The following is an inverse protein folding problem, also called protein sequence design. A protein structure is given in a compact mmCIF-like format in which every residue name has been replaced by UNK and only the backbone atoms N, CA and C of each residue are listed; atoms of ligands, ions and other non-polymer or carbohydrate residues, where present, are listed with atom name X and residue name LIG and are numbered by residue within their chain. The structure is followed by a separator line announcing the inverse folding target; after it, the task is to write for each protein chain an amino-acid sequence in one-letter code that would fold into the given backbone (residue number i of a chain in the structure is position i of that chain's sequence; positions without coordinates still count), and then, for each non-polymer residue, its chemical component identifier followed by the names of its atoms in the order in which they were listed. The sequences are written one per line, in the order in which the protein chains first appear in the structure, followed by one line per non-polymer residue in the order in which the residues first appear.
data_IF_406768831072
#
_entry.id   IF_406768831072
#
_cell.length_a   1.000
_cell.length_b   1.000
_cell.length_c   1.000
_cell.angle_alpha   90.00
_cell.angle_beta   90.00
_cell.angle_gamma   90.00
#
_symmetry.space_group_name_H-M   'P 1'
#
loop_
_entity.id
_entity.type
_entity.pdbx_description
1 polymer ?
#
# COMPACT_ATOMS: atom_id res chain seq x y z
N UNK A 1 -40.62 -16.73 0.64
CA UNK A 1 -39.25 -15.12 -0.16
C UNK A 1 -38.03 -15.96 -0.50
N UNK A 2 -37.37 -16.08 -1.56
CA UNK A 2 -36.31 -15.98 -1.88
C UNK A 2 -36.09 -15.46 -2.56
N UNK A 3 -34.38 -14.77 -2.49
CA UNK A 3 -33.86 -13.81 -3.10
C UNK A 3 -32.18 -13.10 -2.32
N UNK A 4 -31.75 -12.73 -3.54
CA UNK A 4 -30.00 -12.32 -2.95
C UNK A 4 -30.06 -11.34 -3.79
N UNK A 5 -28.88 -10.08 -3.18
CA UNK A 5 -28.57 -9.26 -4.04
C UNK A 5 -26.60 -8.97 -3.38
N UNK A 6 -26.21 -8.65 -4.04
CA UNK A 6 -24.95 -8.94 -4.39
C UNK A 6 -24.18 -7.54 -4.88
N UNK A 7 -23.57 -6.50 -4.24
CA UNK A 7 -22.82 -5.49 -4.56
C UNK A 7 -21.08 -5.93 -4.94
N UNK A 8 -20.85 -5.60 -6.21
CA UNK A 8 -19.80 -6.17 -6.75
C UNK A 8 -19.50 -7.79 -7.64
N UNK A 9 -20.61 -7.95 -7.82
CA UNK A 9 -20.82 -8.82 -8.89
C UNK A 9 -20.96 -8.96 -10.61
N UNK A 10 -20.83 -7.77 -11.20
CA UNK A 10 -21.41 -8.02 -12.42
C UNK A 10 -20.17 -6.86 -13.19
N UNK A 11 -19.90 -7.37 -14.19
CA UNK A 11 -18.87 -6.94 -15.50
C UNK A 11 -17.84 -7.43 -15.47
N UNK A 12 -17.99 -8.29 -16.66
CA UNK A 12 -16.72 -8.89 -17.78
C UNK A 12 -15.57 -9.53 -17.29
N UNK A 13 -16.21 -11.07 -17.06
CA UNK A 13 -15.81 -12.10 -17.32
C UNK A 13 -14.16 -11.77 -16.70
N UNK A 14 -13.68 -10.60 -15.77
CA UNK A 14 -12.97 -10.25 -15.40
C UNK A 14 -12.76 -10.78 -13.43
N UNK A 15 -12.12 -11.87 -13.19
CA UNK A 15 -11.82 -12.06 -11.83
C UNK A 15 -12.11 -11.01 -10.63
N UNK A 16 -13.10 -10.54 -10.27
CA UNK A 16 -13.46 -10.10 -8.61
C UNK A 16 -11.87 -10.35 -8.02
N UNK A 17 -11.27 -8.90 -7.64
CA UNK A 17 -10.09 -8.68 -6.70
C UNK A 17 -10.47 -8.17 -5.78
N UNK A 18 -11.67 -8.16 -5.40
CA UNK A 18 -12.28 -7.26 -3.55
C UNK A 18 -13.05 -7.82 -3.15
N UNK A 19 -13.43 -7.86 -1.82
CA UNK A 19 -14.57 -8.83 -0.96
C UNK A 19 -15.72 -8.45 -1.99
N UNK A 20 -16.87 -9.36 -1.51
CA UNK A 20 -18.06 -9.56 -2.16
C UNK A 20 -19.18 -9.29 -0.78
N UNK A 21 -19.95 -8.15 -0.39
CA UNK A 21 -21.08 -7.75 0.01
C UNK A 21 -22.33 -8.72 -0.72
N UNK A 22 -23.29 -9.59 0.60
CA UNK A 22 -24.37 -9.99 -0.08
C UNK A 22 -25.35 -9.77 1.22
N UNK A 23 -26.82 -9.48 0.61
CA UNK A 23 -27.69 -9.25 1.52
C UNK A 23 -28.68 -10.50 0.70
N UNK A 24 -29.08 -11.66 1.47
CA UNK A 24 -30.00 -12.64 0.76
C UNK A 24 -30.94 -12.67 1.78
N UNK A 25 -32.34 -13.11 1.47
CA UNK A 25 -33.41 -13.85 2.54
C UNK A 25 -33.37 -15.84 1.92
N UNK A 26 -33.70 -16.48 2.81
CA UNK A 26 -34.86 -17.66 2.43
C UNK A 26 -35.58 -17.51 3.34
N UNK A 27 -36.58 -17.74 3.35
CA UNK A 27 -38.15 -17.96 4.05
C UNK A 27 -38.58 -16.67 4.79
N UNK A 28 -38.12 -16.67 6.31
CA UNK A 28 -38.16 -15.84 7.18
C UNK A 28 -36.91 -15.41 7.87
N UNK A 29 -35.66 -16.37 7.30
CA UNK A 29 -34.71 -15.90 7.33
C UNK A 29 -33.21 -14.79 6.20
N UNK A 30 -33.36 -13.70 7.24
CA UNK A 30 -32.18 -12.79 6.48
C UNK A 30 -30.90 -13.38 6.48
N UNK A 31 -29.88 -13.07 5.55
CA UNK A 31 -28.65 -13.53 5.91
C UNK A 31 -27.57 -12.08 5.15
N UNK A 32 -26.90 -11.67 5.97
CA UNK A 32 -26.26 -10.38 5.44
C UNK A 32 -24.21 -10.60 5.47
N UNK A 33 -23.87 -10.64 4.23
CA UNK A 33 -22.28 -11.20 4.48
C UNK A 33 -21.55 -9.48 4.07
N UNK A 34 -20.65 -9.30 4.52
CA UNK A 34 -19.57 -8.12 4.39
C UNK A 34 -18.33 -8.17 3.97
N UNK A 35 -17.64 -8.84 3.18
CA UNK A 35 -16.46 -9.47 3.00
C UNK A 35 -15.88 -7.60 2.77
N UNK A 36 -16.21 -6.69 2.30
CA UNK A 36 -16.00 -5.34 2.35
C UNK A 36 -16.33 -4.35 2.65
N UNK A 37 -15.67 -3.48 3.73
CA UNK A 37 -15.74 -2.32 4.49
C UNK A 37 -15.49 -1.17 3.81
N UNK A 38 -14.25 -1.13 2.40
CA UNK A 38 -14.28 -0.28 2.18
C UNK A 38 -15.01 1.07 1.59
N UNK A 39 -15.54 2.15 1.51
CA UNK A 39 -15.92 3.13 1.42
C UNK A 39 -17.29 3.14 2.99
N UNK A 40 -17.07 2.01 3.87
CA UNK A 40 -18.40 2.44 4.92
C UNK A 40 -17.95 2.68 6.26
N UNK A 41 -17.69 3.67 6.65
CA UNK A 41 -16.95 4.35 7.56
C UNK A 41 -17.84 3.45 8.97
N UNK A 42 -19.19 3.33 8.97
CA UNK A 42 -19.62 2.82 10.28
C UNK A 42 -19.42 1.32 10.19
N UNK A 43 -18.81 0.47 8.95
CA UNK A 43 -18.94 -1.19 9.39
C UNK A 43 -17.03 -0.83 9.38
N UNK A 44 -16.45 -1.56 10.50
CA UNK A 44 -15.46 -2.15 10.74
C UNK A 44 -14.95 -4.00 10.34
N UNK A 45 -14.20 -4.11 10.26
CA UNK A 45 -14.17 -5.67 10.02
C UNK A 45 -15.21 -6.74 8.88
N UNK A 46 -14.91 -7.67 8.61
CA UNK A 46 -15.77 -8.48 7.77
C UNK A 46 -17.14 -9.22 8.72
N UNK A 47 -17.83 -9.44 8.29
CA UNK A 47 -18.97 -10.84 9.24
C UNK A 47 -20.18 -10.91 7.94
N UNK A 48 -20.68 -12.58 9.18
CA UNK A 48 -21.81 -12.86 8.00
C UNK A 48 -22.94 -13.00 9.45
N UNK A 49 -24.13 -12.66 9.24
CA UNK A 49 -24.83 -12.28 10.12
C UNK A 49 -26.24 -13.04 9.47
N UNK A 50 -27.13 -13.25 10.91
CA UNK A 50 -28.13 -13.76 10.27
C UNK A 50 -29.07 -13.35 11.46
N UNK A 51 -30.41 -12.83 11.03
CA UNK A 51 -31.60 -12.37 11.03
C UNK A 51 -33.13 -13.24 11.46
N UNK A 52 -33.38 -13.70 12.13
CA UNK A 52 -34.71 -13.88 11.86
C UNK A 52 -36.08 -12.51 11.55
N UNK A 53 -36.03 -12.68 10.27
CA UNK A 53 -37.07 -11.12 9.91
C UNK A 53 -38.63 -11.14 10.87
N UNK A 54 -38.84 -10.07 11.13
CA UNK A 54 -39.75 -9.90 12.02
C UNK A 54 -40.08 -8.40 11.84
N UNK A 55 -41.70 -7.81 11.99
CA UNK A 55 -42.12 -6.44 12.12
C UNK A 55 -41.86 -6.05 10.50
N UNK A 56 -41.41 -4.16 11.04
CA UNK A 56 -40.41 -4.12 9.23
C UNK A 56 -39.67 -4.72 9.16
N UNK A 57 -38.55 -5.42 9.25
CA UNK A 57 -37.63 -6.01 8.50
C UNK A 57 -38.33 -7.33 7.63
N UNK A 58 -39.24 -7.61 7.99
CA UNK A 58 -40.05 -9.07 6.56
C UNK A 58 -40.61 -8.07 5.66
N UNK A 59 -41.18 -6.86 6.17
CA UNK A 59 -42.05 -5.96 5.48
C UNK A 59 -41.30 -5.89 3.89
N UNK A 60 -39.97 -4.77 4.74
CA UNK A 60 -39.07 -4.36 3.77
C UNK A 60 -38.34 -5.79 3.13
N UNK A 61 -38.00 -6.53 3.14
CA UNK A 61 -37.84 -7.81 2.29
C UNK A 61 -38.76 -8.44 1.56
N UNK A 62 -40.08 -7.89 2.04
CA UNK A 62 -41.26 -8.18 1.08
C UNK A 62 -41.43 -7.49 0.24
N UNK A 63 -40.97 -6.55 0.30
CA UNK A 63 -41.30 -5.15 -0.48
C UNK A 63 -39.70 -5.09 -1.40
N UNK A 64 -38.33 -5.40 -1.27
CA UNK A 64 -37.70 -5.78 -2.08
C UNK A 64 -38.12 -6.97 -2.77
N UNK A 65 -38.44 -8.23 -2.48
CA UNK A 65 -38.73 -9.27 -3.47
C UNK A 65 -39.71 -9.01 -4.39
N UNK A 66 -40.65 -8.25 -4.27
CA UNK A 66 -41.67 -7.87 -5.49
C UNK A 66 -41.29 -6.41 -6.18
N UNK A 67 -40.20 -5.53 -5.63
CA UNK A 67 -39.63 -4.97 -6.87
C UNK A 67 -38.56 -5.66 -7.44
N UNK A 68 -38.08 -6.73 -6.97
CA UNK A 68 -36.43 -7.85 -7.91
C UNK A 68 -37.48 -8.20 -8.84
N UNK A 69 -38.88 -8.47 -8.47
CA UNK A 69 -39.76 -9.73 -9.81
C UNK A 69 -40.42 -8.49 -10.39
N UNK A 70 -39.97 -7.18 -10.11
CA UNK A 70 -40.99 -6.20 -11.65
C UNK A 70 -40.24 -6.27 -12.99
N UNK A 71 -40.93 -5.12 -13.99
CA UNK A 71 -40.38 -5.70 -15.60
C UNK A 71 -39.08 -4.79 -15.10
N UNK A 72 -38.08 -5.59 -15.87
CA UNK A 72 -37.15 -4.98 -16.87
C UNK A 72 -37.52 -3.52 -17.45
N UNK A 73 -36.76 -2.42 -17.38
CA UNK A 73 -36.54 -1.44 -18.57
C UNK A 73 -35.39 -1.52 -19.56
N UNK A 74 -35.80 -1.48 -20.62
CA UNK A 74 -35.13 -1.84 -21.95
C UNK A 74 -34.20 -0.63 -21.84
N UNK A 75 -34.60 0.92 -21.80
CA UNK A 75 -34.39 2.42 -22.15
C UNK A 75 -33.67 2.61 -20.19
N UNK A 76 -33.25 1.35 -19.68
CA UNK A 76 -32.71 1.91 -18.65
C UNK A 76 -31.62 2.78 -18.68
N UNK A 77 -31.36 3.51 -17.79
CA UNK A 77 -30.07 4.44 -17.41
C UNK A 77 -29.15 4.42 -16.27
N UNK A 78 -29.47 3.27 -15.50
CA UNK A 78 -28.49 2.96 -14.14
C UNK A 78 -27.33 2.48 -14.56
N UNK A 79 -26.32 3.20 -13.76
CA UNK A 79 -24.92 2.76 -13.55
C UNK A 79 -24.54 1.88 -12.49
N UNK A 80 -25.50 0.77 -11.66
CA UNK A 80 -25.06 0.02 -11.09
C UNK A 80 -25.15 -1.29 -11.83
N UNK A 81 -23.86 -1.94 -11.33
CA UNK A 81 -24.08 -3.32 -11.95
C UNK A 81 -23.66 -4.06 -10.63
N UNK A 82 -24.61 -4.08 -9.54
CA UNK A 82 -24.78 -5.25 -8.85
C UNK A 82 -26.13 -6.19 -9.10
N UNK A 83 -25.50 -7.15 -8.91
CA UNK A 83 -26.48 -9.06 -9.26
C UNK A 83 -27.56 -8.65 -8.15
N UNK A 84 -28.77 -9.48 -8.47
CA UNK A 84 -29.66 -9.68 -7.74
C UNK A 84 -29.87 -11.32 -8.34
N UNK A 85 -30.67 -11.68 -7.55
CA UNK A 85 -31.23 -13.67 -7.62
C UNK A 85 -32.66 -13.35 -7.06
N UNK A 86 -34.41 -13.55 -7.50
CA UNK A 86 -35.20 -14.08 -6.94
C UNK A 86 -36.36 -14.67 -7.55
N UNK A 87 -36.71 -15.59 -6.67
CA UNK A 87 -37.51 -16.25 -7.02
C UNK A 87 -39.02 -15.54 -7.28
N UNK A 88 -39.44 -15.77 -8.19
CA UNK A 88 -40.82 -14.84 -8.85
C UNK A 88 -42.05 -16.07 -9.19
N UNK A 89 -42.79 -15.10 -9.84
CA UNK A 89 -44.28 -16.55 -10.11
C UNK A 89 -44.03 -17.09 -11.09
N UNK A 90 -42.92 -16.81 -12.33
CA UNK A 90 -42.86 -17.80 -13.16
C UNK A 90 -41.39 -18.52 -12.96
N UNK A 91 -40.88 -18.15 -11.67
CA UNK A 91 -39.31 -19.37 -11.81
C UNK A 91 -38.30 -18.12 -11.41
N UNK A 92 -37.34 -18.63 -11.51
CA UNK A 92 -36.24 -17.66 -10.70
C UNK A 92 -35.92 -16.47 -11.41
N UNK A 93 -35.70 -15.66 -11.20
CA UNK A 93 -35.14 -14.02 -12.19
C UNK A 93 -34.06 -13.97 -11.46
N UNK A 94 -32.79 -13.41 -12.51
CA UNK A 94 -31.81 -12.66 -11.99
C UNK A 94 -31.18 -11.82 -13.13
N UNK A 95 -30.20 -11.38 -12.87
CA UNK A 95 -29.41 -10.32 -13.68
C UNK A 95 -29.04 -8.86 -13.32
N UNK A 96 -28.03 -8.00 -13.77
CA UNK A 96 -27.65 -6.78 -13.14
C UNK A 96 -29.04 -5.83 -12.94
N UNK A 97 -28.76 -5.07 -11.69
CA UNK A 97 -29.98 -4.39 -10.93
C UNK A 97 -29.86 -2.95 -12.58
N UNK A 98 -28.72 -2.66 -13.23
CA UNK A 98 -28.59 -1.72 -14.47
C UNK A 98 -30.06 -2.19 -14.99
N UNK A 99 -30.55 -2.96 -15.07
CA UNK A 99 -31.99 -3.45 -16.06
C UNK A 99 -33.05 -2.85 -15.52
N UNK A 100 -32.79 -2.32 -14.45
CA UNK A 100 -34.23 -1.61 -13.69
C UNK A 100 -34.47 -0.66 -14.17
N UNK A 101 -35.79 0.23 -13.71
CA UNK A 101 -35.57 1.96 -13.83
C UNK A 101 -34.91 2.46 -12.84
N UNK A 102 -34.89 3.71 -13.36
CA UNK A 102 -33.60 4.20 -11.89
C UNK A 102 -34.89 4.59 -10.68
N UNK A 103 -35.95 4.85 -10.80
CA UNK A 103 -37.00 4.90 -9.76
C UNK A 103 -37.27 3.32 -9.22
N UNK A 104 -37.38 2.36 -9.47
CA UNK A 104 -36.81 0.92 -9.06
C UNK A 104 -35.57 0.61 -8.56
N UNK A 105 -34.74 1.18 -9.07
CA UNK A 105 -33.17 0.90 -8.38
C UNK A 105 -33.15 1.44 -7.14
N UNK A 106 -33.42 2.23 -6.81
CA UNK A 106 -33.30 3.37 -6.16
C UNK A 106 -33.89 2.99 -5.04
N UNK A 107 -35.26 2.45 -5.36
CA UNK A 107 -35.88 1.68 -4.10
C UNK A 107 -35.36 0.35 -3.60
N UNK A 108 -34.97 -0.45 -4.46
CA UNK A 108 -34.15 -1.62 -4.47
C UNK A 108 -32.98 -0.97 -3.33
N UNK A 109 -31.81 -0.33 -3.54
CA UNK A 109 -30.97 0.08 -2.97
C UNK A 109 -31.29 0.52 -1.81
N UNK A 110 -32.45 1.49 -1.52
CA UNK A 110 -32.46 1.39 -0.11
C UNK A 110 -33.54 0.48 0.89
N UNK A 111 -34.14 -0.64 0.41
CA UNK A 111 -34.46 -1.94 1.19
C UNK A 111 -33.32 -2.68 1.80
N UNK A 112 -32.43 -2.56 0.71
CA UNK A 112 -30.72 -3.63 0.70
C UNK A 112 -29.72 -2.68 1.54
N UNK A 113 -29.90 -1.75 1.78
CA UNK A 113 -29.35 -0.72 2.73
C UNK A 113 -29.72 -1.00 4.32
N UNK A 114 -31.80 -1.21 4.20
CA UNK A 114 -31.99 -1.10 5.15
C UNK A 114 -32.29 -2.57 6.16
N UNK A 115 -32.01 -3.54 4.91
CA UNK A 115 -32.24 -5.16 5.38
C UNK A 115 -30.33 -5.14 6.05
N UNK A 116 -29.66 -4.65 4.97
CA UNK A 116 -28.32 -4.67 5.59
C UNK A 116 -27.91 -4.43 7.06
N UNK A 117 -28.05 -3.02 7.36
CA UNK A 117 -28.06 -2.01 8.76
C UNK A 117 -28.72 -3.42 9.73
N UNK A 118 -30.09 -3.61 9.43
CA UNK A 118 -30.72 -4.52 10.44
C UNK A 118 -30.08 -5.83 10.83
N UNK A 119 -29.73 -6.48 9.43
CA UNK A 119 -28.52 -7.86 10.13
C UNK A 119 -27.12 -7.50 10.52
N UNK A 120 -26.84 -6.58 10.17
CA UNK A 120 -25.84 -5.96 11.18
C UNK A 120 -25.79 -5.50 12.19
N UNK A 121 -26.64 -5.21 12.70
CA UNK A 121 -27.14 -4.57 14.35
C UNK A 121 -27.42 -5.84 15.05
N UNK A 122 -28.53 -6.43 14.58
CA UNK A 122 -29.65 -7.30 15.10
C UNK A 122 -29.49 -8.51 15.06
N UNK A 123 -28.89 -8.68 13.67
CA UNK A 123 -28.29 -10.54 13.57
C UNK A 123 -27.33 -10.88 14.47
N UNK A 124 -27.40 -12.24 14.41
CA UNK A 124 -26.76 -13.17 15.42
C UNK A 124 -25.30 -12.83 14.36
N UNK A 125 -24.26 -13.17 15.07
CA UNK A 125 -22.92 -13.00 14.47
C UNK A 125 -22.22 -14.54 14.01
N UNK A 126 -22.69 -14.95 12.68
CA UNK A 126 -22.33 -16.11 12.60
C UNK A 126 -20.40 -16.49 12.27
N UNK A 127 -20.39 -15.17 11.68
CA UNK A 127 -18.73 -14.69 11.53
C UNK A 127 -18.52 -12.95 11.77
N UNK A 128 -17.51 -12.84 12.43
CA UNK A 128 -17.18 -11.56 12.80
C UNK A 128 -15.83 -11.27 13.28
N UNK A 129 -14.78 -10.46 12.35
CA UNK A 129 -13.37 -10.61 11.92
C UNK A 129 -12.89 -9.58 11.99
N UNK A 130 -11.82 -8.88 13.10
CA UNK A 130 -11.72 -7.51 12.57
C UNK A 130 -10.55 -7.64 13.14
N UNK A 131 -9.37 -5.96 12.74
CA UNK A 131 -8.55 -6.03 13.21
C UNK A 131 -8.14 -5.26 13.92
N UNK A 132 -7.30 -4.42 14.94
CA UNK A 132 -6.62 -3.41 15.82
C UNK A 132 -5.57 -3.55 15.61
N UNK A 133 -4.93 -2.12 15.74
CA UNK A 133 -3.35 -1.55 16.18
C UNK A 133 -3.35 -1.91 17.89
N UNK A 134 -2.72 -2.76 18.28
CA UNK A 134 -2.22 -2.79 19.90
C UNK A 134 -0.77 -1.72 19.55
N UNK A 135 0.21 -2.10 19.29
CA UNK A 135 1.19 -0.79 19.48
C UNK A 135 2.07 -0.51 18.23
N UNK A 136 2.77 0.56 18.17
CA UNK A 136 4.10 0.64 17.10
C UNK A 136 5.33 1.04 18.11
N UNK A 137 6.25 0.05 18.23
CA UNK A 137 7.48 0.51 19.09
C UNK A 137 8.86 0.50 17.89
N UNK A 138 9.20 2.02 18.04
CA UNK A 138 10.87 2.07 17.89
C UNK A 138 11.73 0.95 18.16
N UNK A 139 12.32 0.05 16.86
CA UNK A 139 13.24 -0.88 17.45
C UNK A 139 14.38 -0.74 16.11
N UNK A 140 15.76 -1.13 17.21
CA UNK A 140 16.89 -0.98 15.86
C UNK A 140 17.04 -1.06 14.92
N UNK A 141 16.35 -1.67 14.35
CA UNK A 141 15.94 -1.79 12.78
C UNK A 141 14.84 -1.78 12.37
N UNK A 142 13.99 -0.45 12.43
CA UNK A 142 12.27 0.11 12.06
C UNK A 142 12.27 0.06 13.21
N UNK A 143 10.27 -0.76 13.13
CA UNK A 143 9.64 -0.58 13.68
C UNK A 143 9.22 -2.01 14.41
N UNK A 144 8.55 -2.85 15.64
CA UNK A 144 7.76 -3.49 15.90
C UNK A 144 6.54 -2.84 15.96
N UNK A 145 5.69 -3.93 15.26
CA UNK A 145 4.37 -3.23 15.41
C UNK A 145 3.49 -4.64 15.69
N UNK A 146 2.47 -4.48 17.10
CA UNK A 146 1.76 -5.40 17.24
C UNK A 146 -0.07 -5.12 16.54
N UNK A 147 0.10 -6.25 15.79
CA UNK A 147 -1.99 -6.27 15.05
C UNK A 147 -2.34 -7.44 16.04
N UNK A 148 -3.40 -6.90 16.23
CA UNK A 148 -4.22 -8.34 16.82
C UNK A 148 -5.54 -8.60 15.60
N UNK A 149 -5.52 -9.66 15.55
CA UNK A 149 -7.12 -10.05 14.84
C UNK A 149 -7.81 -10.91 16.20
N UNK A 150 -9.36 -10.33 15.94
CA UNK A 150 -10.29 -11.12 16.94
C UNK A 150 -11.32 -11.04 15.99
N UNK A 151 -11.59 -12.79 16.66
CA UNK A 151 -12.96 -13.42 16.14
C UNK A 151 -14.18 -13.48 17.03
N UNK A 152 -15.11 -12.44 16.64
CA UNK A 152 -16.38 -12.90 17.78
C UNK A 152 -17.47 -12.98 17.39
N UNK A 153 -17.16 -13.62 16.20
CA UNK A 153 -18.41 -15.01 15.20
C UNK A 153 -18.33 -16.25 16.28
N UNK A 154 -19.20 -16.73 15.60
CA UNK A 154 -19.33 -18.37 16.69
C UNK A 154 -18.75 -19.01 15.64
N UNK A 155 -18.45 -19.25 14.29
CA UNK A 155 -17.37 -20.26 13.51
C UNK A 155 -16.30 -19.82 13.23
N UNK A 156 -15.22 -21.17 13.36
CA UNK A 156 -13.63 -20.42 13.43
C UNK A 156 -13.35 -20.02 11.72
N UNK A 157 -11.83 -19.10 11.86
CA UNK A 157 -11.89 -18.39 10.92
C UNK A 157 -10.46 -18.73 10.43
N UNK A 158 -9.91 -18.75 9.71
CA UNK A 158 -8.68 -19.86 8.71
C UNK A 158 -7.68 -18.67 8.00
N UNK A 159 -6.56 -18.47 8.16
CA UNK A 159 -5.96 -17.89 7.36
C UNK A 159 -4.05 -17.48 7.16
N UNK A 160 -3.56 -17.70 6.29
CA UNK A 160 -2.19 -17.29 7.09
C UNK A 160 -1.42 -16.50 7.75
N UNK A 161 -0.48 -17.04 8.49
CA UNK A 161 0.02 -15.97 9.09
C UNK A 161 0.40 -14.89 8.06
N UNK A 162 0.46 -13.43 8.58
CA UNK A 162 0.71 -11.95 7.72
C UNK A 162 1.98 -11.92 7.22
N UNK A 163 3.19 -12.76 7.17
CA UNK A 163 4.77 -13.27 6.76
C UNK A 163 4.97 -13.65 5.73
N UNK A 164 3.91 -14.63 5.19
CA UNK A 164 3.67 -15.73 4.18
C UNK A 164 2.19 -14.95 3.39
N UNK A 165 1.80 -13.94 3.32
CA UNK A 165 0.83 -13.59 2.47
C UNK A 165 1.51 -12.76 1.54
N UNK A 166 1.25 -12.86 0.09
CA UNK A 166 1.67 -12.48 -0.85
C UNK A 166 2.02 -10.98 -1.17
N UNK A 167 2.83 -10.42 -1.18
CA UNK A 167 3.16 -8.45 -0.85
C UNK A 167 3.61 -8.20 -1.73
N UNK A 168 3.84 -9.20 -3.11
CA UNK A 168 4.28 -8.60 -4.10
C UNK A 168 3.14 -7.50 -5.26
N UNK A 169 4.06 -6.37 -5.75
CA UNK A 169 2.95 -5.29 -6.50
C UNK A 169 2.22 -6.07 -7.82
N UNK A 170 0.88 -6.08 -7.52
CA UNK A 170 -0.03 -6.88 -7.99
C UNK A 170 -1.68 -6.94 -7.96
N UNK A 171 -2.17 -7.60 -9.05
CA UNK A 171 -3.79 -7.07 -8.86
C UNK A 171 -4.18 -8.25 -7.57
N UNK A 172 -3.02 -9.52 -7.19
CA UNK A 172 -3.25 -10.54 -6.47
C UNK A 172 -2.65 -10.31 -4.89
N UNK A 173 -2.15 -8.95 -4.77
CA UNK A 173 -1.24 -8.48 -3.55
C UNK A 173 -2.26 -8.03 -2.17
N UNK A 174 -1.71 -9.19 -1.29
CA UNK A 174 -2.00 -8.82 -0.27
C UNK A 174 -1.67 -7.86 0.61
N UNK A 175 -2.79 -7.36 0.97
CA UNK A 175 -2.01 -6.03 2.20
C UNK A 175 -2.32 -6.04 4.01
N UNK A 176 -1.27 -6.18 4.39
CA UNK A 176 -1.75 -5.09 5.97
C UNK A 176 -0.95 -4.50 6.03
N UNK A 177 -1.39 -3.22 6.20
CA UNK A 177 -1.17 -1.78 6.82
C UNK A 177 -1.61 -1.26 7.38
N UNK A 178 -0.60 -0.05 8.21
CA UNK A 178 -1.44 0.22 9.16
C UNK A 178 -1.45 2.09 8.94
N UNK A 179 -1.97 3.01 8.81
CA UNK A 179 -1.85 4.68 8.07
C UNK A 179 -2.67 5.26 9.05
N UNK A 180 -2.74 6.54 9.32
CA UNK A 180 -4.00 7.16 9.48
C UNK A 180 -2.98 8.71 9.10
N UNK A 181 -3.40 10.05 9.88
CA UNK A 181 -3.31 11.19 9.88
C UNK A 181 -2.43 11.54 11.41
N UNK A 182 -1.86 12.52 11.60
CA UNK A 182 -1.80 13.28 12.46
C UNK A 182 -2.59 14.50 13.09
N UNK A 183 -3.05 14.08 14.59
CA UNK A 183 -4.02 14.99 14.67
C UNK A 183 -3.58 16.18 14.58
N UNK A 184 -5.18 17.03 14.34
CA UNK A 184 -4.63 18.30 13.96
C UNK A 184 -4.22 18.94 12.38
N UNK A 185 -3.77 17.64 11.50
CA UNK A 185 -2.87 17.92 10.46
C UNK A 185 -3.32 16.78 9.35
N UNK A 186 -4.44 17.06 8.28
CA UNK A 186 -4.42 16.11 6.83
C UNK A 186 -3.30 16.26 6.36
N UNK A 187 -2.02 17.13 6.17
CA UNK A 187 -0.94 16.91 5.29
C UNK A 187 -0.15 16.30 5.96
N UNK A 188 0.37 15.82 7.39
CA UNK A 188 1.12 15.10 7.98
C UNK A 188 0.44 13.44 7.73
N UNK A 189 0.82 12.45 7.18
CA UNK A 189 0.71 11.33 7.00
C UNK A 189 1.20 10.64 7.82
N UNK A 190 1.06 9.02 8.22
CA UNK A 190 1.88 7.97 8.54
C UNK A 190 1.27 6.85 8.07
N UNK A 191 1.96 6.31 7.47
CA UNK A 191 2.00 5.14 6.94
C UNK A 191 2.97 3.81 6.85
N UNK A 192 2.64 2.26 7.13
CA UNK A 192 3.11 0.99 7.14
C UNK A 192 2.73 -0.10 6.31
N UNK A 193 3.93 -0.57 5.95
CA UNK A 193 3.66 -2.33 4.85
C UNK A 193 3.94 -3.09 6.29
N UNK A 194 3.23 -3.82 6.43
CA UNK A 194 3.37 -5.39 7.08
C UNK A 194 3.26 -6.43 6.61
N UNK A 195 2.70 -6.56 5.92
CA UNK A 195 2.14 -7.97 4.90
C UNK A 195 3.48 -8.54 4.11
N UNK A 196 3.70 -9.61 4.64
CA UNK A 196 5.14 -10.41 4.10
C UNK A 196 6.21 -9.73 4.55
N UNK A 197 6.26 -9.20 6.01
CA UNK A 197 7.31 -8.94 7.22
C UNK A 197 7.18 -9.96 8.14
N UNK A 198 9.02 -10.24 8.13
CA UNK A 198 8.66 -11.26 9.53
C UNK A 198 8.59 -10.74 10.96
N UNK A 199 7.51 -12.11 11.13
CA UNK A 199 7.16 -11.97 12.80
C UNK A 199 8.39 -12.62 13.87
N UNK A 200 8.00 -11.46 14.94
CA UNK A 200 8.53 -11.58 15.91
C UNK A 200 8.27 -12.77 16.86
N UNK A 201 7.09 -13.11 16.92
CA UNK A 201 6.56 -14.23 17.49
C UNK A 201 6.45 -15.49 16.60
N UNK A 202 7.21 -15.92 15.32
CA UNK A 202 7.01 -16.93 14.74
C UNK A 202 6.63 -18.05 14.64
N UNK A 203 7.92 -17.95 16.22
CA UNK A 203 7.04 -19.51 17.16
C UNK A 203 5.95 -20.02 17.76
N UNK A 204 5.00 -19.15 17.78
CA UNK A 204 3.87 -19.44 18.09
C UNK A 204 3.11 -19.79 17.06
N UNK A 205 3.92 -20.00 15.49
CA UNK A 205 2.89 -20.58 14.32
C UNK A 205 3.90 -21.22 13.29
N UNK A 206 3.88 -22.11 14.19
CA UNK A 206 5.13 -22.97 13.25
C UNK A 206 4.92 -23.78 11.58
N UNK A 207 3.74 -23.84 11.63
CA UNK A 207 2.94 -24.06 10.17
C UNK A 207 2.67 -23.20 8.90
N UNK A 208 2.76 -21.80 9.94
CA UNK A 208 2.57 -20.57 9.06
C UNK A 208 0.93 -19.85 8.55
N UNK A 209 0.66 -20.63 9.46
CA UNK A 209 -1.46 -20.69 9.40
C UNK A 209 -2.08 -20.47 10.87
N UNK A 210 -3.09 -20.36 10.74
CA UNK A 210 -3.82 -19.35 11.99
C UNK A 210 -5.49 -20.76 11.92
N UNK A 211 -5.23 -20.98 12.63
CA UNK A 211 -7.14 -21.44 12.86
C UNK A 211 -7.62 -20.59 13.99
N UNK A 212 -7.85 -19.42 13.52
CA UNK A 212 -8.68 -18.52 14.95
C UNK A 212 -9.94 -19.41 15.59
N UNK A 213 -10.31 -19.40 17.15
CA UNK A 213 -11.46 -20.16 17.19
C UNK A 213 -12.25 -19.33 17.66
N UNK A 214 -13.55 -19.62 17.47
CA UNK A 214 -14.90 -18.52 17.92
C UNK A 214 -14.13 -17.59 19.18
N UNK A 215 -14.76 -16.73 19.35
CA UNK A 215 -14.76 -16.00 20.55
C UNK A 215 -12.98 -15.70 20.84
N UNK A 216 -12.04 -15.71 20.05
CA UNK A 216 -10.70 -15.78 20.20
C UNK A 216 -9.98 -14.52 19.36
N UNK A 217 -8.73 -14.22 19.72
CA UNK A 217 -8.27 -13.45 19.48
C UNK A 217 -6.43 -13.89 18.95
N UNK A 218 -5.76 -13.26 18.12
CA UNK A 218 -4.32 -13.67 17.84
C UNK A 218 -3.79 -12.36 17.71
N UNK A 219 -2.61 -12.54 18.67
CA UNK A 219 -1.76 -11.06 18.10
C UNK A 219 -0.17 -11.54 16.95
N UNK A 220 -0.10 -10.15 16.14
CA UNK A 220 1.19 -10.41 15.31
C UNK A 220 2.20 -9.40 15.49
N UNK A 221 3.51 -10.07 15.80
CA UNK A 221 4.56 -8.85 16.30
C UNK A 221 4.95 -8.30 15.03
N UNK A 222 5.20 -7.65 14.29
CA UNK A 222 6.05 -7.53 13.08
C UNK A 222 7.10 -6.67 13.18
N UNK A 223 8.29 -7.25 12.31
CA UNK A 223 9.23 -6.30 11.97
C UNK A 223 9.34 -5.74 11.25
N UNK A 224 9.17 -4.50 10.67
CA UNK A 224 9.24 -3.49 9.34
C UNK A 224 10.15 -1.95 9.53
N UNK A 225 10.54 -2.31 8.28
CA UNK A 225 11.39 -1.25 7.27
C UNK A 225 10.46 -0.46 6.47
N UNK A 226 9.45 -0.81 6.40
CA UNK A 226 8.62 0.10 5.18
C UNK A 226 8.18 0.73 5.72
N UNK A 227 8.33 1.97 6.37
CA UNK A 227 7.66 3.03 6.47
C UNK A 227 7.83 4.22 5.67
N UNK A 228 7.14 4.94 5.95
CA UNK A 228 7.11 6.26 4.90
C UNK A 228 7.45 7.60 6.14
N UNK A 229 8.20 8.76 5.84
CA UNK A 229 8.50 9.74 6.00
C UNK A 229 7.28 10.81 7.08
N UNK A 230 8.12 10.57 8.09
CA UNK A 230 6.82 11.43 9.19
C UNK A 230 7.44 12.33 9.98
N UNK A 231 6.52 12.84 10.54
CA UNK A 231 7.10 13.94 11.98
C UNK A 231 6.72 13.98 13.24
N UNK A 232 7.73 14.26 13.96
CA UNK A 232 7.39 14.41 15.56
C UNK A 232 5.21 14.81 15.92
N UNK A 233 4.99 14.00 16.94
CA UNK A 233 3.33 14.17 16.83
C UNK A 233 2.55 13.16 17.27
N UNK A 234 1.41 13.48 17.96
CA UNK A 234 0.49 12.29 18.05
C UNK A 234 -0.52 11.91 16.06
N UNK A 235 -0.61 11.02 15.87
CA UNK A 235 -1.22 10.48 15.42
C UNK A 235 -2.53 9.22 15.43
N UNK A 236 -3.73 9.37 15.18
CA UNK A 236 -4.60 8.34 14.72
C UNK A 236 -4.66 7.48 13.75
N UNK A 237 -4.57 6.26 14.13
CA UNK A 237 -4.12 5.11 13.55
C UNK A 237 -4.92 3.76 12.88
N UNK A 238 -4.61 3.58 11.81
CA UNK A 238 -5.65 2.57 11.43
C UNK A 238 -5.22 1.28 10.62
N UNK A 239 -5.92 0.02 10.80
CA UNK A 239 -5.08 -0.67 10.11
C UNK A 239 -6.20 -1.21 8.97
N UNK A 240 -5.47 -1.23 7.33
CA UNK A 240 -6.38 -2.06 6.87
C UNK A 240 -5.92 -3.14 6.55
N UNK A 241 -6.51 -4.55 5.74
CA UNK A 241 -6.34 -5.48 5.67
C UNK A 241 -7.29 -6.09 4.12
N UNK A 242 -6.15 -6.88 3.43
CA UNK A 242 -6.74 -7.29 2.53
C UNK A 242 -5.75 -8.92 2.04
N UNK A 243 -6.77 -10.08 2.46
CA UNK A 243 -6.71 -11.24 2.62
C UNK A 243 -7.20 -12.24 2.33
N UNK A 244 -6.87 -13.48 1.96
CA UNK A 244 -7.61 -14.94 1.70
C UNK A 244 -7.90 -15.28 2.88
N UNK A 245 -9.49 -16.07 3.26
CA UNK A 245 -9.29 -16.58 4.39
C UNK A 245 -10.39 -17.85 4.58
N UNK A 246 -10.81 -18.57 4.92
CA UNK A 246 -11.56 -19.74 5.24
C UNK A 246 -12.33 -19.43 6.35
N UNK A 247 -13.92 -20.10 6.32
CA UNK A 247 -14.77 -20.22 7.42
C UNK A 247 -15.53 -21.53 7.50
N UNK A 248 -14.85 -22.63 8.37
CA UNK A 248 -14.83 -23.68 8.01
C UNK A 248 -16.37 -24.28 8.91
N UNK A 249 -17.62 -24.94 8.36
CA UNK A 249 -18.63 -25.38 8.98
C UNK A 249 -19.69 -24.32 8.37
N UNK A 250 -19.47 -23.52 7.37
CA UNK A 250 -20.57 -23.04 6.92
C UNK A 250 -20.20 -22.93 5.19
N UNK A 251 -21.18 -22.59 4.64
CA UNK A 251 -21.22 -21.96 3.32
C UNK A 251 -21.04 -20.33 3.25
N UNK A 252 -19.65 -20.11 2.90
CA UNK A 252 -19.91 -18.60 3.23
C UNK A 252 -19.05 -18.10 1.78
N UNK A 253 -19.59 -16.91 1.73
CA UNK A 253 -18.87 -15.86 0.08
C UNK A 253 -17.71 -15.27 0.40
N UNK A 254 -17.29 -15.09 2.42
CA UNK A 254 -16.23 -15.07 2.73
C UNK A 254 -14.85 -15.53 2.25
N UNK A 255 -14.48 -15.19 1.19
CA UNK A 255 -13.00 -15.89 0.75
C UNK A 255 -11.54 -15.15 0.57
N UNK A 256 -12.23 -14.13 0.04
CA UNK A 256 -11.07 -12.73 -0.30
C UNK A 256 -11.77 -11.50 0.20
N UNK A 257 -11.05 -10.74 1.50
CA UNK A 257 -11.69 -10.05 2.56
C UNK A 257 -11.22 -8.70 2.23
N UNK A 258 -11.43 -7.62 2.25
CA UNK A 258 -11.09 -6.22 2.01
C UNK A 258 -11.61 -5.35 3.23
N UNK A 259 -11.03 -5.18 4.45
CA UNK A 259 -11.91 -4.18 6.06
C UNK A 259 -10.36 -3.58 6.44
N UNK A 260 -11.15 -2.59 7.32
CA UNK A 260 -10.40 -1.55 8.13
C UNK A 260 -11.17 -1.63 9.43
N UNK A 261 -10.18 -1.43 10.44
CA UNK A 261 -10.13 -1.14 11.88
C UNK A 261 -11.43 -0.41 12.20
N UNK A 262 -11.82 -0.03 13.54
CA UNK A 262 -12.68 0.87 13.57
C UNK A 262 -12.12 2.36 13.63
N UNK A 263 -12.45 3.10 12.47
CA UNK A 263 -12.38 4.60 12.21
C UNK A 263 -12.81 5.19 13.01
N UNK A 264 -13.86 4.91 13.94
CA UNK A 264 -13.96 5.63 15.01
C UNK A 264 -13.73 6.24 15.99
N UNK A 265 -12.81 5.00 16.34
CA UNK A 265 -11.77 4.20 17.90
C UNK A 265 -10.92 4.32 17.16
N UNK A 266 -10.02 5.21 16.37
CA UNK A 266 -8.08 4.77 16.16
C UNK A 266 -7.33 4.58 16.99
N UNK A 267 -6.61 3.98 17.26
CA UNK A 267 -5.23 3.64 17.54
C UNK A 267 -4.73 5.01 18.19
N UNK A 268 -4.36 5.59 19.06
CA UNK A 268 -2.99 7.23 18.76
C UNK A 268 -2.18 6.50 19.42
N UNK A 269 -1.37 6.82 18.78
CA UNK A 269 0.45 6.67 19.05
C UNK A 269 1.15 8.19 19.18
N UNK A 270 1.70 8.13 19.42
CA UNK A 270 2.60 9.39 19.65
C UNK A 270 4.00 8.91 19.40
N UNK A 271 5.10 9.73 18.50
CA UNK A 271 6.13 10.01 18.34
C UNK A 271 6.66 11.17 18.49
N UNK A 272 7.66 10.54 19.39
CA UNK A 272 9.05 12.08 20.14
C UNK A 272 9.76 12.68 19.06
N UNK A 273 10.27 11.68 18.11
CA UNK A 273 11.17 12.67 16.69
C UNK A 273 10.60 12.23 15.46
N UNK A 274 11.30 12.75 14.98
CA UNK A 274 10.52 12.77 12.63
C UNK A 274 11.19 11.42 12.73
N UNK A 275 10.78 10.84 11.62
CA UNK A 275 11.00 9.76 10.54
C UNK A 275 11.50 9.76 9.54
N UNK A 276 12.56 9.75 9.02
CA UNK A 276 13.81 9.15 9.24
C UNK A 276 14.99 10.43 10.64
N UNK A 277 14.67 10.56 11.22
CA UNK A 277 15.72 11.65 12.36
C UNK A 277 17.44 11.06 12.57
N UNK A 278 17.71 10.30 11.96
CA UNK A 278 18.86 9.67 12.03
C UNK A 278 19.76 9.22 10.51
N UNK A 279 21.20 8.85 10.16
CA UNK A 279 21.68 8.86 9.30
C UNK A 279 20.92 7.00 8.89
N UNK A 280 21.31 5.76 9.79
CA UNK A 280 20.86 4.88 9.79
C UNK A 280 19.31 4.33 9.59
N UNK A 281 18.35 5.59 10.06
CA UNK A 281 16.93 5.68 9.73
C UNK A 281 16.96 6.08 8.26
N UNK A 282 17.77 7.27 7.88
CA UNK A 282 17.74 7.15 6.35
C UNK A 282 18.20 6.19 5.75
N UNK A 283 18.78 5.65 5.53
CA UNK A 283 19.92 4.50 5.01
C UNK A 283 18.69 2.97 4.78
N UNK A 284 17.82 3.05 5.99
CA UNK A 284 17.06 2.12 5.76
C UNK A 284 15.70 2.42 5.07
N UNK A 285 15.28 4.06 5.26
CA UNK A 285 14.26 4.78 4.31
C UNK A 285 14.64 4.49 3.10
N UNK A 286 15.58 5.10 2.62
CA UNK A 286 16.08 4.95 1.22
C UNK A 286 16.25 3.38 0.38
N UNK A 287 16.65 2.34 1.36
CA UNK A 287 16.50 0.97 0.65
C UNK A 287 15.12 0.71 0.72
N UNK A 288 14.39 1.00 1.55
CA UNK A 288 12.96 0.83 1.34
C UNK A 288 11.92 1.71 -0.30
N UNK A 289 12.47 2.61 -0.09
CA UNK A 289 11.70 3.97 -1.23
C UNK A 289 12.24 3.34 -2.37
N UNK A 290 14.00 3.26 -2.58
CA UNK A 290 14.13 2.69 -3.75
C UNK A 290 13.65 1.48 -4.75
N UNK A 291 13.59 0.25 -3.43
CA UNK A 291 12.43 -0.67 -3.97
C UNK A 291 10.86 -0.73 -4.41
N UNK A 292 10.42 0.40 -3.55
CA UNK A 292 9.25 0.76 -3.76
C UNK A 292 8.76 1.84 -5.36
N UNK A 293 9.85 2.90 -5.69
CA UNK A 293 9.70 3.52 -6.41
C UNK A 293 10.45 2.98 -8.15
N UNK A 294 10.86 1.60 -7.99
CA UNK A 294 11.78 0.87 -9.29
C UNK A 294 10.44 0.21 -9.69
N UNK A 295 9.39 0.21 -9.08
CA UNK A 295 8.28 -0.19 -10.13
C UNK A 295 7.49 0.77 -10.73
N UNK A 296 7.82 2.21 -10.54
CA UNK A 296 7.37 2.77 -11.38
C UNK A 296 8.68 4.06 -11.64
N UNK A 297 9.18 3.53 -12.42
CA UNK A 297 10.27 4.60 -13.57
C UNK A 297 9.67 5.77 -14.50
N UNK A 298 10.03 7.00 -13.88
CA UNK A 298 9.85 7.98 -14.79
C UNK A 298 9.74 8.33 -16.05
N UNK A 299 8.59 8.25 -16.65
CA UNK A 299 8.97 7.96 -17.90
C UNK A 299 9.32 9.65 -18.52
N UNK A 300 9.68 9.44 -19.93
CA UNK A 300 9.60 10.91 -20.76
C UNK A 300 8.45 11.72 -20.71
N UNK A 301 8.45 12.65 -20.45
CA UNK A 301 7.47 13.88 -19.70
C UNK A 301 6.60 13.48 -18.76
N UNK A 302 7.11 12.28 -17.84
CA UNK A 302 6.31 12.38 -16.64
C UNK A 302 6.97 13.47 -15.38
N UNK A 303 5.84 13.71 -14.72
CA UNK A 303 6.26 14.65 -13.37
C UNK A 303 6.80 13.54 -12.82
N UNK A 304 8.20 13.75 -11.87
CA UNK A 304 8.80 13.26 -10.45
C UNK A 304 7.65 13.42 -9.28
N UNK A 305 7.51 12.16 -8.75
CA UNK A 305 6.56 12.20 -7.52
C UNK A 305 7.62 12.71 -6.13
N UNK A 306 8.21 12.43 -6.37
CA UNK A 306 9.33 12.98 -5.25
C UNK A 306 11.09 13.47 -5.74
N UNK A 307 11.47 14.66 -4.24
CA UNK A 307 12.44 14.81 -4.63
C UNK A 307 13.22 13.85 -4.24
N UNK A 308 14.49 13.47 -5.33
CA UNK A 308 15.79 12.66 -5.27
C UNK A 308 16.70 12.76 -6.42
N UNK A 309 17.78 12.11 -6.17
CA UNK A 309 18.76 11.53 -6.85
C UNK A 309 18.20 10.39 -7.85
N UNK A 310 18.33 10.46 -9.29
CA UNK A 310 17.30 9.40 -10.07
C UNK A 310 18.86 9.54 -11.30
N UNK A 311 18.13 7.76 -11.60
CA UNK A 311 19.68 7.38 -12.36
C UNK A 311 18.33 7.23 -13.50
N UNK A 312 19.37 7.47 -15.07
CA UNK A 312 19.08 7.17 -16.15
C UNK A 312 19.05 5.60 -16.69
N UNK A 313 17.83 5.35 -17.21
CA UNK A 313 17.64 3.41 -17.60
C UNK A 313 17.26 3.71 -18.61
N UNK A 314 17.68 2.91 -19.57
CA UNK A 314 17.16 2.63 -21.17
C UNK A 314 16.77 0.95 -21.38
N UNK A 315 15.53 0.66 -21.72
CA UNK A 315 15.69 -0.46 -21.84
C UNK A 315 15.56 -0.88 -23.43
N UNK A 316 16.59 -1.38 -24.01
CA UNK A 316 17.00 -2.08 -25.18
C UNK A 316 16.64 -3.39 -25.47
N UNK A 317 16.46 -3.90 -27.02
CA UNK A 317 16.09 -5.44 -26.68
C UNK A 317 16.64 -6.64 -26.98
N UNK A 318 17.94 -6.29 -25.48
CA UNK A 318 18.46 -7.12 -25.24
C UNK A 318 19.60 -6.36 -23.86
N UNK A 319 18.79 -5.70 -23.24
CA UNK A 319 19.47 -5.17 -21.84
C UNK A 319 19.10 -4.03 -21.31
N UNK A 320 19.17 -3.84 -19.86
CA UNK A 320 19.12 -2.92 -19.44
C UNK A 320 20.15 -1.80 -19.09
N UNK A 321 20.73 -1.06 -19.28
CA UNK A 321 21.58 -0.20 -19.78
C UNK A 321 21.61 1.22 -18.51
N UNK A 322 22.23 1.36 -17.83
CA UNK A 322 21.89 2.36 -16.52
C UNK A 322 23.48 3.52 -16.69
N UNK A 323 22.86 4.37 -16.07
CA UNK A 323 23.95 5.87 -15.89
C UNK A 323 24.46 5.48 -14.83
N UNK A 324 25.64 5.76 -14.75
CA UNK A 324 26.80 5.40 -13.48
C UNK A 324 26.57 6.76 -13.00
N UNK A 325 26.13 8.15 -13.32
CA UNK A 325 25.78 8.88 -12.35
C UNK A 325 24.43 9.00 -12.23
N UNK A 326 24.29 9.79 -10.83
CA UNK A 326 22.80 10.39 -10.41
C UNK A 326 22.44 11.55 -10.47
N UNK A 327 21.04 11.94 -10.97
CA UNK A 327 20.95 13.12 -11.24
C UNK A 327 19.94 13.81 -10.08
N UNK A 328 19.94 14.92 -9.22
CA UNK A 328 18.90 15.25 -8.60
C UNK A 328 17.49 15.76 -9.55
N UNK A 329 16.38 15.12 -8.88
CA UNK A 329 15.35 16.21 -9.27
C UNK A 329 14.31 16.78 -8.18
N UNK A 330 13.54 17.82 -8.39
CA UNK A 330 12.26 18.14 -7.47
C UNK A 330 11.38 17.41 -7.91
N UNK A 331 10.69 16.99 -6.91
CA UNK A 331 8.69 16.75 -7.04
C UNK A 331 7.95 18.08 -8.19
N UNK A 332 7.34 17.39 -9.07
CA UNK A 332 6.63 18.69 -9.59
C UNK A 332 7.65 19.04 -11.13
N UNK A 333 9.01 18.53 -10.91
CA UNK A 333 9.81 18.93 -12.12
C UNK A 333 9.42 17.82 -13.24
N UNK A 334 9.43 17.86 -14.82
CA UNK A 334 9.41 17.40 -16.00
C UNK A 334 10.02 16.42 -16.33
N UNK A 335 10.17 15.18 -16.30
CA UNK A 335 11.51 14.65 -17.41
C UNK A 335 11.80 14.74 -18.23
N UNK A 336 12.88 15.12 -18.76
CA UNK A 336 12.82 15.75 -20.12
C UNK A 336 12.66 14.19 -21.44
N UNK A 337 11.78 14.81 -22.48
CA UNK A 337 11.71 14.42 -23.76
C UNK A 337 12.97 14.13 -24.05
N UNK A 338 14.23 14.74 -24.20
CA UNK A 338 15.00 14.95 -25.25
C UNK A 338 15.92 13.79 -24.92
N UNK A 339 16.86 12.88 -25.85
CA UNK A 339 17.71 12.61 -25.85
C UNK A 339 18.71 12.54 -24.14
N UNK A 340 19.24 11.72 -23.81
CA UNK A 340 19.79 11.80 -22.31
C UNK A 340 21.18 11.34 -22.97
N UNK A 341 22.55 11.70 -22.79
CA UNK A 341 23.46 11.57 -23.03
C UNK A 341 24.72 11.23 -21.44
N UNK A 342 24.79 10.32 -21.22
CA UNK A 342 25.83 9.48 -19.91
C UNK A 342 26.64 8.97 -19.99
N UNK A 343 27.91 8.75 -19.24
CA UNK A 343 28.45 7.52 -18.70
C UNK A 343 27.53 6.65 -18.14
N UNK A 344 27.85 5.05 -18.83
CA UNK A 344 27.18 3.95 -18.43
C UNK A 344 27.94 3.57 -17.20
N UNK A 345 27.22 2.73 -16.07
CA UNK A 345 27.87 2.10 -15.14
C UNK A 345 28.75 0.90 -14.97
N UNK A 346 29.00 0.62 -16.33
CA UNK A 346 30.07 0.02 -16.44
C UNK A 346 31.12 0.61 -16.41
N UNK A 347 31.71 1.90 -16.60
CA UNK A 347 32.41 2.47 -17.00
C UNK A 347 33.82 1.98 -17.85
N UNK A 348 33.38 1.80 -18.56
CA UNK A 348 33.90 1.32 -19.84
C UNK A 348 33.91 2.53 -20.83
N UNK A 349 33.66 3.61 -20.20
CA UNK A 349 33.65 5.13 -21.61
C UNK A 349 32.63 5.01 -22.28
N UNK A 350 31.47 3.86 -22.31
CA UNK A 350 30.34 3.56 -23.22
C UNK A 350 29.37 4.95 -22.70
N UNK A 351 29.02 5.52 -23.15
CA UNK A 351 27.59 6.30 -22.96
C UNK A 351 26.44 6.03 -23.27
N UNK A 352 25.63 5.96 -22.13
CA UNK A 352 24.14 5.58 -22.31
C UNK A 352 23.86 7.25 -23.42
N UNK A 353 23.22 7.13 -24.82
CA UNK A 353 22.74 7.86 -25.59
C UNK A 353 20.96 7.34 -26.16
N UNK A 354 20.10 8.09 -25.64
CA UNK A 354 18.92 8.78 -26.20
C UNK A 354 18.00 8.75 -25.36
N UNK A 355 16.27 8.44 -25.43
CA UNK A 355 15.67 8.64 -24.20
C UNK A 355 15.47 7.51 -23.28
N UNK A 356 15.57 8.29 -21.94
CA UNK A 356 15.42 7.31 -20.81
C UNK A 356 14.40 7.51 -19.78
N UNK A 357 14.14 6.17 -19.20
CA UNK A 357 13.38 6.43 -17.84
C UNK A 357 14.08 7.62 -16.66
N UNK A 358 13.77 7.76 -15.64
CA UNK A 358 14.35 7.66 -14.10
C UNK A 358 13.91 7.21 -13.15
N UNK A 359 14.78 6.50 -12.44
CA UNK A 359 14.67 5.75 -11.48
C UNK A 359 14.98 6.46 -10.33
N UNK A 360 14.55 6.23 -9.43
CA UNK A 360 14.93 7.05 -7.71
C UNK A 360 15.78 5.97 -7.19
N UNK A 361 16.77 6.64 -6.93
CA UNK A 361 18.72 5.91 -5.98
C UNK A 361 18.54 5.82 -4.44
N UNK A 362 18.01 7.11 -4.13
CA UNK A 362 18.57 8.17 -2.91
C UNK A 362 18.23 9.53 -2.39
N UNK A 363 17.68 9.72 -1.89
CA UNK A 363 17.62 11.63 -1.20
C UNK A 363 19.41 12.20 -2.07
N UNK A 364 18.12 13.49 -2.75
CA UNK A 364 18.94 14.56 -2.93
C UNK A 364 20.05 15.42 -1.83
N UNK A 365 21.01 15.79 -1.85
CA UNK A 365 21.46 16.67 -0.90
C UNK A 365 20.29 17.77 -0.62
N UNK A 366 20.00 17.39 0.72
CA UNK A 366 19.52 18.60 2.04
C UNK A 366 20.33 19.71 3.00
N UNK A 367 20.32 20.61 1.93
CA UNK A 367 20.51 22.05 2.27
C UNK A 367 20.39 21.85 4.10
N UNK A 368 21.25 21.94 5.12
CA UNK A 368 20.49 22.08 6.27
C UNK A 368 19.53 23.53 6.90
N UNK A 369 19.87 24.64 5.91
CA UNK A 369 19.12 25.60 6.17
C UNK A 369 19.11 26.71 4.63
N UNK A 370 18.19 27.10 3.92
CA UNK A 370 18.53 28.15 2.75
C UNK A 370 19.80 28.99 2.70
N UNK A 371 20.14 28.41 1.28
CA UNK A 371 21.55 28.75 1.03
C UNK A 371 22.95 29.05 1.59
N UNK A 372 22.80 27.42 2.26
CA UNK A 372 23.89 26.61 2.65
C UNK A 372 24.33 25.73 2.57
N UNK A 373 25.91 26.02 2.26
CA UNK A 373 26.60 24.77 1.68
C UNK A 373 26.67 23.01 2.85
N UNK A 374 26.60 23.30 3.80
CA UNK A 374 25.99 21.89 5.04
C UNK A 374 24.75 21.43 4.61
N UNK A 375 25.05 20.03 4.28
CA UNK A 375 23.90 19.35 4.07
C UNK A 375 23.48 18.47 5.26
N UNK A 376 21.99 17.95 5.67
CA UNK A 376 21.57 17.09 6.26
C UNK A 376 22.66 16.04 6.27
N UNK A 377 23.31 15.05 7.71
CA UNK A 377 24.38 14.53 7.58
C UNK A 377 23.82 12.95 6.78
N UNK A 378 24.46 13.14 5.92
CA UNK A 378 24.00 11.21 5.04
C UNK A 378 23.13 11.75 3.80
N UNK A 379 23.02 12.99 3.56
CA UNK A 379 22.23 13.17 1.99
C UNK A 379 23.57 13.87 1.21
N UNK A 380 24.62 14.14 1.71
CA UNK A 380 25.95 14.38 0.95
C UNK A 380 25.96 13.39 -0.57
N UNK A 381 25.97 14.19 -1.76
CA UNK A 381 26.17 13.47 -3.05
C UNK A 381 27.92 13.49 -3.19
N UNK A 382 28.73 14.29 -2.61
CA UNK A 382 29.61 14.94 -2.67
C UNK A 382 30.90 14.69 -1.20
N UNK A 383 31.92 14.10 -1.50
CA UNK A 383 32.94 14.13 -0.36
C UNK A 383 34.32 14.22 -0.57
N UNK A 384 34.86 14.59 0.25
CA UNK A 384 36.09 15.04 0.37
C UNK A 384 37.43 13.52 0.08
N UNK A 385 38.41 13.66 -0.33
CA UNK A 385 39.51 12.74 0.10
C UNK A 385 39.91 12.28 1.46
N UNK A 386 39.73 11.42 1.96
CA UNK A 386 40.56 11.26 3.41
C UNK A 386 39.05 11.99 4.75
N UNK A 387 38.24 12.16 4.12
CA UNK A 387 37.44 12.69 4.90
C UNK A 387 36.16 11.38 5.59
N UNK A 388 35.29 11.39 6.82
CA UNK A 388 34.34 10.16 6.41
C UNK A 388 33.37 10.39 5.50
N UNK A 389 33.32 8.78 4.98
CA UNK A 389 31.89 8.64 4.05
C UNK A 389 30.72 9.05 4.46
N UNK A 390 30.07 10.03 3.81
CA UNK A 390 28.80 10.28 4.82
C UNK A 390 27.51 9.78 4.52
N UNK A 391 27.72 8.51 3.06
CA UNK A 391 26.24 7.94 3.06
C UNK A 391 27.18 6.54 2.81
N UNK A 392 26.39 5.28 2.90
CA UNK A 392 27.04 4.06 1.91
C UNK A 392 26.32 3.88 0.76
N UNK A 393 27.61 3.49 0.05
CA UNK A 393 27.29 2.73 -1.62
C UNK A 393 28.62 2.88 -2.36
N UNK A 394 28.34 3.16 -3.85
CA UNK A 394 29.36 3.06 -4.75
C UNK A 394 29.71 4.89 -4.87
N UNK A 395 30.83 5.33 -5.04
CA UNK A 395 31.67 6.00 -5.24
C UNK A 395 32.49 6.39 -6.24
N UNK A 396 32.45 7.36 -6.94
CA UNK A 396 33.48 7.78 -8.32
C UNK A 396 34.17 8.82 -7.61
N UNK A 397 35.73 8.38 -8.36
CA UNK A 397 36.46 9.72 -8.11
C UNK A 397 35.89 10.62 -9.44
N UNK A 398 36.03 11.86 -9.30
CA UNK A 398 35.83 13.02 -9.81
C UNK A 398 36.93 14.20 -9.80
N UNK A 399 37.60 14.50 -10.71
CA UNK A 399 38.32 15.60 -10.91
C UNK A 399 38.16 16.67 -11.56
N UNK A 400 38.18 18.02 -11.20
CA UNK A 400 38.04 19.39 -11.89
C UNK A 400 39.18 19.47 -13.27
N UNK A 401 38.27 19.45 -14.43
CA UNK A 401 39.00 19.45 -15.83
C UNK A 401 39.71 21.01 -16.20
N UNK A 402 39.04 21.44 -15.90
CA UNK A 402 38.91 23.56 -16.12
C UNK A 402 38.73 23.93 -15.16
N UNK A 403 40.22 24.53 -14.29
CA UNK A 403 39.43 25.26 -12.74
C UNK A 403 39.35 26.86 -12.96
N UNK A 404 39.13 27.34 -14.62
CA UNK A 404 38.88 28.73 -14.81
C UNK A 404 37.83 29.00 -15.31
N UNK A 405 36.73 28.19 -15.51
CA UNK A 405 35.54 28.63 -16.24
C UNK A 405 34.73 28.19 -15.00
N UNK A 406 33.62 29.38 -14.85
CA UNK A 406 32.17 29.79 -14.28
C UNK A 406 31.55 28.14 -14.08
N UNK A 407 31.72 27.66 -14.72
CA UNK A 407 30.66 26.07 -14.56
C UNK A 407 32.14 25.35 -14.57
N UNK A 408 32.56 24.30 -13.57
CA UNK A 408 33.73 23.36 -13.49
C UNK A 408 33.25 22.32 -14.15
N UNK A 409 33.41 22.25 -15.53
CA UNK A 409 34.09 20.73 -15.80
C UNK A 409 34.71 19.55 -15.16
N UNK A 410 33.76 18.20 -15.08
CA UNK A 410 34.90 17.37 -14.13
C UNK A 410 34.87 16.23 -15.14
N UNK A 411 36.04 15.76 -15.02
CA UNK A 411 36.33 13.96 -15.62
C UNK A 411 36.10 12.96 -14.68
N UNK A 412 35.58 12.19 -14.87
CA UNK A 412 35.32 10.91 -14.12
C UNK A 412 36.52 9.88 -14.14
N UNK A 413 36.92 9.58 -13.28
CA UNK A 413 37.91 8.32 -13.35
C UNK A 413 37.12 6.85 -12.39
N UNK A 414 36.68 6.35 -14.27
CA UNK A 414 35.87 5.30 -14.55
C UNK A 414 36.83 3.77 -13.19
N UNK A 415 38.10 4.22 -13.38
CA UNK A 415 38.97 3.13 -12.99
C UNK A 415 38.90 3.09 -11.40
N UNK A 416 38.61 3.67 -10.57
CA UNK A 416 38.02 4.19 -9.39
C UNK A 416 36.94 4.56 -8.69
N UNK A 417 36.13 3.31 -9.10
CA UNK A 417 34.96 2.97 -7.95
C UNK A 417 35.18 2.40 -6.97
N UNK A 418 34.38 2.59 -5.98
CA UNK A 418 34.66 2.08 -4.42
C UNK A 418 33.30 2.16 -4.09
N UNK A 419 33.01 0.87 -3.41
CA UNK A 419 31.75 0.91 -1.95
C UNK A 419 32.68 0.91 -1.23
N UNK A 420 31.78 2.31 -0.12
CA UNK A 420 31.77 2.60 0.90
C UNK A 420 30.39 2.30 2.02
N UNK A 421 31.20 1.94 2.91
CA UNK A 421 30.71 2.09 4.29
C UNK A 421 30.33 3.19 4.90
N UNK A 422 29.15 3.47 5.79
CA UNK A 422 29.38 5.17 6.23
C UNK A 422 30.24 5.07 6.94
N UNK A 423 31.06 6.32 7.55
CA UNK A 423 31.98 6.53 8.74
C UNK A 423 33.40 5.91 8.33
N UNK A 424 33.19 5.15 7.12
CA UNK A 424 34.80 4.83 6.57
C UNK A 424 35.48 6.08 6.30
N UNK A 425 36.95 6.52 6.39
CA UNK A 425 37.65 7.11 5.63
C UNK A 425 37.47 7.11 3.82
N UNK A 426 37.22 8.15 3.33
CA UNK A 426 37.26 7.99 1.75
C UNK A 426 38.73 7.84 1.71
N UNK A 427 39.10 7.37 0.38
CA UNK A 427 40.28 6.60 -0.26
C UNK A 427 40.94 8.06 -0.69
N UNK A 428 42.14 8.28 -0.46
CA UNK A 428 43.25 9.12 -0.99
C UNK A 428 42.54 9.07 -2.54
N UNK A 429 42.92 10.14 -3.05
CA UNK A 429 42.83 10.70 -4.81
C UNK A 429 44.60 11.45 -5.16
N UNK A 430 45.54 10.25 -5.40
CA UNK A 430 46.58 11.06 -5.53
C UNK A 430 47.06 11.48 -7.00
N UNK A 431 47.38 12.70 -6.69
CA UNK A 431 48.47 13.87 -7.82
C UNK A 431 46.96 14.92 -8.35
N UNK A 432 46.10 14.67 -8.06
CA UNK A 432 44.80 15.48 -8.31
C UNK A 432 44.00 16.79 -7.68
N UNK A 433 44.96 17.93 -7.79
CA UNK A 433 43.98 19.37 -6.60
C UNK A 433 42.91 19.33 -7.14
N UNK A 434 41.72 19.44 -6.40
CA UNK A 434 40.58 19.72 -6.32
C UNK A 434 39.58 18.38 -6.79
N UNK A 435 40.06 17.24 -6.91
CA UNK A 435 39.73 15.78 -6.76
C UNK A 435 38.81 15.59 -5.84
N UNK A 436 37.31 14.91 -5.91
CA UNK A 436 36.32 14.74 -4.78
C UNK A 436 35.60 13.26 -5.30
N UNK A 437 35.02 12.94 -4.59
CA UNK A 437 34.46 11.36 -4.71
C UNK A 437 32.73 11.76 -4.95
N UNK A 438 32.23 11.52 -5.86
CA UNK A 438 30.50 11.40 -6.04
C UNK A 438 29.83 10.24 -6.05
N UNK A 439 28.91 9.97 -5.15
CA UNK A 439 27.97 8.95 -5.18
C UNK A 439 27.22 8.82 -6.37
N UNK A 440 27.23 7.46 -6.79
CA UNK A 440 26.71 7.12 -7.79
C UNK A 440 26.04 6.18 -7.61
N UNK A 441 25.26 5.74 -6.14
CA UNK A 441 23.97 4.79 -6.01
C UNK A 441 24.49 4.10 -4.88
N UNK A 442 23.37 2.94 -4.39
CA UNK A 442 23.82 2.23 -2.80
C UNK A 442 23.38 0.89 -3.18
#
# INVERSE_FOLDING_TARGET
MQFSYTTNGGADGSVNSYGNNEVSVSGDVLSVQIGDSAGNKNVHGIGAYKLKLQGENLESARKLAALLCSPKDPKSDVPISDLYNAKCSDGMRGGPVREFSRPVAIKVADLVNSLRNAGIHDGRKAVKFDALLVSIDRAKAGFLVSVRFDNTGDYPIKFKTPDKWDAGIGRNMDILGVNGYRIGSHDSKFGLGLAGKSLENSGEFPDGEVSLAPHSSVTFKIKTTSVSKFVAGSYDLNVGVFMNIEVPGIQSSLVRVDFHSDHKNPTRVTFDRDYPSTPQEREQWEAYQRTRLSHFPINPGETFAEDGLYRAVRLNAGGSYRSLQVMPFKAGDIATTDSVKMPMESGDGVHLDGPVQWVWEGSAPIPTKPFSSAYVEGTEQFSLPGAACPRGGRWVARVRANADYSTPEYRYDLSRIVAMRRGQPMPSISNDAGAEWEWVGG
#
